data_IF_936441956236
#
_entry.id   IF_936441956236
#
_cell.length_a   1.000
_cell.length_b   1.000
_cell.length_c   1.000
_cell.angle_alpha   90.00
_cell.angle_beta   90.00
_cell.angle_gamma   90.00
#
_symmetry.space_group_name_H-M   'P 1'
#
loop_
_entity.id
_entity.type
_entity.pdbx_description
1 polymer ?
#
# COMPACT_ATOMS: atom_id res chain seq x y z
N UNK A 1 -13.73 10.90 -9.47
CA UNK A 1 -12.35 10.16 -8.79
C UNK A 1 -12.88 9.86 -7.19
N UNK A 2 -12.90 8.74 -6.97
CA UNK A 2 -13.14 8.30 -5.72
C UNK A 2 -11.64 7.46 -5.40
N UNK A 3 -10.98 7.85 -4.62
CA UNK A 3 -9.41 6.84 -4.35
C UNK A 3 -10.45 5.87 -2.58
N UNK A 4 -9.85 4.83 -3.48
CA UNK A 4 -9.95 3.80 -3.05
C UNK A 4 -8.96 3.05 -2.01
N UNK A 5 -7.81 3.26 -2.54
CA UNK A 5 -6.47 2.67 -1.80
C UNK A 5 -5.34 3.06 -2.13
N UNK A 6 -4.28 3.43 -1.61
CA UNK A 6 -3.54 4.22 -1.46
C UNK A 6 -1.96 3.89 -0.77
N UNK A 7 -0.93 4.06 -1.73
CA UNK A 7 0.15 2.96 -1.10
C UNK A 7 1.32 4.17 -0.81
N UNK A 8 1.80 4.33 0.69
CA UNK A 8 3.01 5.57 0.63
C UNK A 8 4.26 5.34 -0.06
N UNK A 9 4.66 5.56 -0.40
CA UNK A 9 6.30 5.73 -0.99
C UNK A 9 7.20 7.01 -1.02
N UNK A 10 7.11 7.21 0.20
CA UNK A 10 7.98 8.58 0.47
C UNK A 10 9.15 7.16 1.91
N UNK A 11 10.44 7.52 1.12
CA UNK A 11 11.19 6.33 2.10
C UNK A 11 10.74 6.57 4.03
N UNK A 12 10.62 7.84 4.33
CA UNK A 12 9.81 7.13 5.77
C UNK A 12 8.97 5.91 6.08
N UNK A 13 8.24 5.54 4.96
CA UNK A 13 7.20 4.81 4.91
C UNK A 13 7.78 3.33 4.78
N UNK A 14 9.09 2.99 4.55
CA UNK A 14 9.60 1.39 4.16
C UNK A 14 10.72 1.42 4.53
N UNK A 15 12.36 2.40 4.60
CA UNK A 15 13.21 2.90 4.56
C UNK A 15 14.07 1.97 5.55
N UNK A 16 13.35 2.02 6.78
CA UNK A 16 13.50 1.02 8.06
C UNK A 16 13.77 -0.52 7.69
N UNK A 17 12.83 -0.84 7.12
CA UNK A 17 12.73 -2.46 6.74
C UNK A 17 13.81 -2.97 5.37
N UNK A 18 12.96 -2.34 4.30
CA UNK A 18 13.68 -2.01 3.17
C UNK A 18 14.89 -1.28 2.59
N UNK A 19 15.20 -0.92 3.42
CA UNK A 19 16.34 1.17 2.56
C UNK A 19 15.58 1.16 1.31
N UNK A 20 16.90 0.90 0.29
CA UNK A 20 16.75 0.97 -1.00
C UNK A 20 15.89 0.39 -1.64
N UNK A 21 15.42 -1.10 -1.35
CA UNK A 21 14.63 -1.41 -2.03
C UNK A 21 12.94 -1.64 -2.04
N UNK A 22 12.92 -0.35 -2.62
CA UNK A 22 11.11 -0.01 -2.92
C UNK A 22 10.69 -0.89 -3.60
N UNK A 23 11.27 -1.02 -4.79
CA UNK A 23 10.48 -2.68 -5.75
C UNK A 23 9.41 -3.83 -4.19
N UNK A 24 10.88 -3.93 -3.76
CA UNK A 24 10.26 -5.40 -2.76
C UNK A 24 9.18 -4.78 -1.71
N UNK A 25 9.10 -3.39 -1.13
CA UNK A 25 8.33 -2.58 -0.11
C UNK A 25 6.71 -3.18 -1.25
N UNK A 26 6.66 -2.37 -2.09
CA UNK A 26 5.80 -2.45 -2.89
C UNK A 26 4.72 -3.64 -3.37
N UNK A 27 5.98 -4.54 -3.86
CA UNK A 27 5.67 -6.34 -4.01
C UNK A 27 4.88 -6.77 -2.89
N UNK A 28 5.11 -6.58 -1.37
CA UNK A 28 5.10 -7.04 -0.15
C UNK A 28 3.68 -5.63 0.18
N UNK A 29 3.66 -5.13 -0.21
CA UNK A 29 2.39 -4.04 -0.02
C UNK A 29 1.32 -5.10 -0.95
N UNK A 30 0.87 -4.82 -2.06
CA UNK A 30 0.17 -5.54 -3.07
C UNK A 30 0.06 -7.09 -2.14
N UNK A 31 1.10 -7.97 -2.20
CA UNK A 31 0.45 -9.33 -1.80
C UNK A 31 0.28 -9.15 -0.67
N UNK A 32 0.38 -8.66 0.47
CA UNK A 32 0.54 -8.85 1.52
C UNK A 32 -0.33 -7.82 2.83
N UNK A 33 0.22 -6.55 2.10
CA UNK A 33 -0.51 -5.62 3.36
C UNK A 33 -2.40 -4.87 2.92
N UNK A 34 -2.88 -5.18 1.65
CA UNK A 34 -3.89 -4.61 1.43
C UNK A 34 -5.00 -5.30 2.12
N UNK A 35 -5.75 -3.79 3.32
CA UNK A 35 -7.50 -4.74 3.37
C UNK A 35 -8.15 -4.18 2.44
N UNK A 36 -8.29 -5.42 1.47
CA UNK A 36 -9.21 -5.20 0.52
C UNK A 36 -10.75 -5.03 1.17
N UNK A 37 -11.21 -5.76 2.29
CA UNK A 37 -12.79 -5.09 3.01
C UNK A 37 -12.71 -4.04 2.67
N UNK A 38 -11.97 -3.09 3.18
CA UNK A 38 -11.95 -1.41 3.32
C UNK A 38 -12.12 -0.98 1.69
N UNK A 39 -11.18 -1.46 0.77
CA UNK A 39 -11.66 -0.94 -0.42
C UNK A 39 -13.20 -1.19 -0.91
N UNK A 40 -13.69 -1.99 -0.30
CA UNK A 40 -14.81 -2.69 -1.34
C UNK A 40 -15.89 -1.98 -0.62
N UNK A 41 -15.84 -2.30 0.81
CA UNK A 41 -16.82 -0.92 1.41
C UNK A 41 -16.60 0.30 1.66
N UNK A 42 -15.67 0.84 0.61
CA UNK A 42 -15.72 2.48 -0.11
C UNK A 42 -15.81 2.13 -1.42
N UNK A 43 -15.94 1.64 -1.71
CA UNK A 43 -16.53 1.43 -3.18
C UNK A 43 -18.11 1.42 -3.30
N UNK A 44 -19.08 0.30 -2.64
CA UNK A 44 -20.09 0.53 -2.22
C UNK A 44 -20.92 1.71 -1.92
N UNK A 45 -20.06 2.05 -0.59
CA UNK A 45 -20.39 3.40 -0.50
C UNK A 45 -20.42 4.85 -1.42
#
# INVERSE_FOLDING_TARGET
MKPLLACDVWEHAYYIDYRNKRPDYVDIFIKHMINWKFVEDNLIK
#
